data_IF_384963863956
#
_entry.id   IF_384963863956
#
_cell.length_a   1.000
_cell.length_b   1.000
_cell.length_c   1.000
_cell.angle_alpha   90.00
_cell.angle_beta   90.00
_cell.angle_gamma   90.00
#
_symmetry.space_group_name_H-M   'P 1'
#
loop_
_entity.id
_entity.type
_entity.pdbx_description
1 polymer ?
#
# COMPACT_ATOMS: atom_id res chain seq x y z
N UNK A 1 -4.52 12.65 13.34
CA UNK A 1 -4.47 12.15 14.81
C UNK A 1 -4.97 10.70 15.45
N UNK A 2 -6.37 10.96 15.45
CA UNK A 2 -7.00 9.40 15.82
C UNK A 2 -7.17 7.66 15.08
N UNK A 3 -6.91 8.29 13.91
CA UNK A 3 -6.63 7.11 12.70
C UNK A 3 -5.75 6.91 12.89
N UNK A 4 -4.47 7.17 12.96
CA UNK A 4 -2.90 6.71 12.99
C UNK A 4 -2.86 6.22 14.12
N UNK A 5 -3.34 6.49 15.40
CA UNK A 5 -3.29 4.98 16.75
C UNK A 5 -4.46 4.46 16.82
N UNK A 6 -5.35 4.25 15.82
CA UNK A 6 -6.19 3.37 15.80
C UNK A 6 -5.53 2.03 14.97
N UNK A 7 -5.31 2.61 13.88
CA UNK A 7 -4.14 1.38 12.79
C UNK A 7 -2.40 0.92 13.71
N UNK A 8 -2.04 1.93 14.32
CA UNK A 8 -0.89 1.56 15.29
C UNK A 8 -1.47 0.16 16.50
N UNK A 9 -2.84 0.79 16.88
CA UNK A 9 -3.28 -0.30 17.77
C UNK A 9 -3.49 -1.70 17.26
N UNK A 10 -3.38 -2.06 16.04
CA UNK A 10 -3.62 -3.28 15.35
C UNK A 10 -2.84 -4.32 15.33
N UNK A 11 -1.32 -3.65 15.86
CA UNK A 11 -0.20 -4.04 15.58
C UNK A 11 0.26 -4.02 14.20
N UNK A 12 0.12 -3.32 13.69
CA UNK A 12 0.05 -2.54 11.54
C UNK A 12 1.57 -2.85 11.38
N UNK A 13 2.58 -2.82 12.11
CA UNK A 13 3.96 -3.10 11.85
C UNK A 13 4.24 -4.24 11.44
N UNK A 14 3.35 -5.64 11.96
CA UNK A 14 3.80 -6.46 11.63
C UNK A 14 2.70 -6.83 10.01
N UNK A 15 1.94 -5.73 9.71
CA UNK A 15 1.68 -5.75 8.66
C UNK A 15 2.48 -5.72 7.33
N UNK A 16 3.44 -4.81 7.34
CA UNK A 16 4.59 -4.81 6.37
C UNK A 16 5.95 -5.94 6.36
N UNK A 17 5.18 -6.74 6.40
CA UNK A 17 5.87 -8.43 6.29
C UNK A 17 6.13 -8.01 4.58
N UNK A 18 7.24 -9.72 4.41
CA UNK A 18 7.81 -9.29 3.19
C UNK A 18 6.78 -9.58 1.73
N UNK A 19 5.82 -10.19 2.50
CA UNK A 19 4.93 -10.30 1.16
C UNK A 19 4.76 -8.71 0.89
N UNK A 20 4.13 -8.16 1.42
CA UNK A 20 3.79 -6.47 1.30
C UNK A 20 5.06 -5.74 0.97
N UNK A 21 5.87 -5.65 1.38
CA UNK A 21 7.03 -4.94 1.03
C UNK A 21 7.77 -5.17 -0.48
N UNK A 22 7.53 -6.82 -1.20
CA UNK A 22 7.61 -7.10 -2.31
C UNK A 22 6.44 -6.12 -3.23
N UNK A 23 4.93 -6.53 -2.26
CA UNK A 23 3.99 -6.02 -3.24
C UNK A 23 4.46 -4.47 -3.43
N UNK A 24 4.64 -4.17 -2.78
CA UNK A 24 4.84 -2.37 -2.63
C UNK A 24 6.23 -1.61 -3.74
N UNK A 25 7.34 -2.74 -3.44
CA UNK A 25 8.69 -2.54 -4.27
C UNK A 25 7.97 -2.95 -5.87
N UNK A 26 7.11 -3.51 -6.16
CA UNK A 26 6.64 -4.10 -7.41
C UNK A 26 5.78 -3.01 -7.88
N UNK A 27 5.09 -2.57 -7.37
CA UNK A 27 4.33 -0.56 -7.71
C UNK A 27 5.00 0.12 -8.33
N UNK A 28 6.45 0.47 -7.61
CA UNK A 28 7.16 1.12 -7.37
C UNK A 28 8.40 1.12 -9.00
N UNK A 29 8.04 -0.36 -9.18
CA UNK A 29 8.92 -0.33 -10.25
C UNK A 29 7.98 -0.15 -11.90
N UNK A 30 6.42 -0.44 -11.13
CA UNK A 30 5.74 -0.21 -12.45
C UNK A 30 5.84 1.03 -12.78
N UNK A 31 5.36 2.25 -12.15
CA UNK A 31 5.59 3.44 -11.89
C UNK A 31 6.94 3.85 -12.54
N UNK A 32 8.48 3.57 -11.99
CA UNK A 32 9.14 3.95 -12.99
C UNK A 32 8.94 3.44 -14.32
N UNK A 33 8.59 2.68 -14.82
CA UNK A 33 8.36 2.36 -16.04
C UNK A 33 7.46 3.29 -16.80
N UNK A 34 6.33 3.44 -16.07
CA UNK A 34 5.02 4.30 -16.43
C UNK A 34 5.74 5.67 -17.29
N UNK A 35 6.69 5.99 -16.14
CA UNK A 35 7.34 7.31 -16.16
C UNK A 35 8.02 7.42 -17.06
N UNK A 36 9.00 6.62 -17.45
CA UNK A 36 9.50 6.79 -18.81
C UNK A 36 8.89 6.36 -19.85
N UNK A 37 7.29 6.24 -20.33
CA UNK A 37 6.90 6.39 -21.28
C UNK A 37 5.85 7.55 -21.02
N UNK A 38 6.74 8.87 -20.44
CA UNK A 38 5.96 10.04 -20.07
C UNK A 38 4.57 9.85 -20.05
N UNK A 39 3.84 9.51 -19.28
CA UNK A 39 2.33 9.38 -19.24
C UNK A 39 1.43 8.58 -20.32
N UNK A 40 2.30 7.83 -21.27
CA UNK A 40 1.23 6.86 -21.91
C UNK A 40 1.78 5.64 -21.87
N UNK A 41 1.47 5.26 -20.34
CA UNK A 41 1.80 3.57 -20.46
C UNK A 41 0.89 2.32 -21.15
N UNK A 42 2.03 1.81 -21.89
CA UNK A 42 0.89 0.47 -22.72
C UNK A 42 0.52 -0.38 -21.89
N UNK A 43 0.66 -0.19 -20.68
CA UNK A 43 0.11 -1.46 -19.85
C UNK A 43 -0.60 -0.73 -18.62
N UNK A 44 -1.97 -0.28 -18.31
CA UNK A 44 -2.32 0.28 -17.47
C UNK A 44 -3.25 -1.21 -16.49
N UNK A 45 -3.16 -2.24 -17.15
CA UNK A 45 -3.67 -3.48 -16.44
C UNK A 45 -2.05 -3.76 -15.83
N UNK A 46 -1.23 -3.69 -15.76
CA UNK A 46 -0.12 -3.96 -14.95
C UNK A 46 0.10 -2.99 -13.58
N UNK A 47 -0.81 -1.78 -13.32
CA UNK A 47 -0.96 -1.45 -12.66
C UNK A 47 -1.98 -1.27 -11.44
N UNK A 48 -3.17 -1.80 -12.03
CA UNK A 48 -4.36 -2.57 -11.83
C UNK A 48 -4.04 -3.87 -10.93
N UNK A 49 -3.21 -4.39 -11.36
CA UNK A 49 -2.62 -6.26 -11.26
C UNK A 49 -1.67 -5.37 -10.29
N UNK A 50 -0.68 -4.67 -10.19
CA UNK A 50 -0.33 -4.58 -8.74
C UNK A 50 -0.62 -3.86 -7.45
N UNK A 51 -1.63 -3.08 -7.57
CA UNK A 51 -2.63 -2.45 -6.60
C UNK A 51 -3.37 -3.87 -6.11
N UNK A 52 -3.74 -4.73 -6.76
CA UNK A 52 -4.74 -5.69 -6.27
C UNK A 52 -3.95 -7.09 -5.94
N UNK A 53 -2.43 -6.85 -5.92
CA UNK A 53 -1.59 -7.77 -5.78
C UNK A 53 -1.56 -6.92 -4.34
N UNK A 54 -0.85 -5.77 -3.73
CA UNK A 54 -0.98 -5.10 -2.97
C UNK A 54 -1.85 -5.50 -1.55
N UNK A 55 -3.35 -5.45 -1.98
CA UNK A 55 -4.36 -5.36 -1.14
C UNK A 55 -5.14 -6.93 -0.80
N UNK A 56 -4.35 -7.82 -1.90
CA UNK A 56 -4.26 -8.97 -1.23
C UNK A 56 -3.32 -9.33 -0.39
N UNK A 57 -2.25 -9.16 -0.73
CA UNK A 57 -0.92 -9.14 0.26
C UNK A 57 -1.17 -8.40 2.04
N UNK A 58 -1.63 -7.14 1.61
CA UNK A 58 -2.44 -6.93 3.36
C UNK A 58 -3.51 -7.97 3.89
N UNK A 59 -5.08 -7.79 3.13
CA UNK A 59 -5.80 -8.68 3.32
C UNK A 59 -5.07 -10.31 4.13
N UNK A 60 -4.63 -10.93 3.29
CA UNK A 60 -4.24 -12.55 3.66
C UNK A 60 -3.15 -11.84 5.03
N UNK A 61 -2.38 -11.07 5.43
CA UNK A 61 -1.32 -10.75 6.35
C UNK A 61 -2.02 -10.26 7.22
N UNK A 62 -3.00 -9.45 7.34
CA UNK A 62 -4.12 -9.05 8.18
C UNK A 62 -4.67 -10.27 9.17
N UNK A 63 -5.74 -11.26 8.01
CA UNK A 63 -6.11 -12.36 8.12
C UNK A 63 -5.12 -13.09 8.89
N UNK A 64 -4.14 -13.56 8.99
CA UNK A 64 -3.11 -14.23 9.35
C UNK A 64 -2.61 -13.96 10.64
N UNK A 65 -2.83 -12.88 10.81
CA UNK A 65 -2.31 -12.10 12.55
C UNK A 65 -3.42 -11.62 13.43
N UNK A 66 -4.76 -11.35 13.18
CA UNK A 66 -5.58 -10.74 13.91
C UNK A 66 -6.82 -11.34 14.23
N UNK A 67 -7.11 -11.50 15.15
CA UNK A 67 -8.55 -12.38 15.51
C UNK A 67 -9.90 -11.77 14.30
N UNK A 68 -10.97 -12.70 13.91
CA UNK A 68 -12.12 -12.34 12.98
C UNK A 68 -12.63 -11.02 13.07
N UNK A 69 -12.65 -10.60 14.94
CA UNK A 69 -13.45 -8.80 15.06
C UNK A 69 -12.18 -7.82 15.12
N UNK A 70 -11.04 -8.26 15.03
CA UNK A 70 -10.33 -7.26 14.88
C UNK A 70 -9.67 -7.13 13.30
N UNK A 71 -9.52 -8.19 12.23
CA UNK A 71 -9.47 -7.96 11.14
C UNK A 71 -10.82 -7.51 10.49
N UNK A 72 -12.13 -7.83 10.99
CA UNK A 72 -13.26 -7.06 10.64
C UNK A 72 -13.50 -5.31 10.49
N UNK A 73 -12.73 -4.81 12.26
CA UNK A 73 -12.60 -3.63 12.58
C UNK A 73 -11.44 -3.05 11.22
N UNK A 74 -10.36 -3.57 11.71
CA UNK A 74 -9.38 -3.40 10.26
C UNK A 74 -10.03 -3.22 9.21
N UNK A 75 -10.41 -4.55 8.24
CA UNK A 75 -11.20 -4.12 6.61
C UNK A 75 -11.72 -2.94 6.51
N UNK A 76 -12.83 -2.56 7.71
CA UNK A 76 -13.70 -1.12 7.52
C UNK A 76 -12.98 -0.14 7.89
N UNK A 77 -12.14 0.50 8.67
CA UNK A 77 -11.09 1.27 8.96
C UNK A 77 -10.15 1.44 7.59
N UNK A 78 -9.63 0.66 6.79
CA UNK A 78 -8.51 -0.01 5.57
C UNK A 78 -9.62 0.40 4.94
N UNK A 79 -10.61 0.01 4.31
CA UNK A 79 -11.37 1.03 3.43
C UNK A 79 -11.95 1.92 3.58
N UNK A 80 -11.38 3.03 4.98
CA UNK A 80 -11.71 4.53 4.45
C UNK A 80 -10.37 5.30 4.49
N UNK A 81 -9.57 4.66 3.54
CA UNK A 81 -8.27 5.04 3.21
C UNK A 81 -8.42 5.13 1.49
N UNK A 82 -8.00 6.31 0.89
CA UNK A 82 -7.99 6.29 -0.48
C UNK A 82 -6.49 4.93 -0.71
N UNK A 83 -6.48 4.34 -1.86
CA UNK A 83 -5.07 3.69 -2.66
C UNK A 83 -3.98 4.31 -2.29
N UNK A 84 -3.68 5.60 -2.51
CA UNK A 84 -2.37 6.26 -2.56
C UNK A 84 -2.48 6.35 -0.84
N UNK A 85 -3.29 6.68 0.10
CA UNK A 85 -2.88 6.64 1.37
C UNK A 85 -2.73 5.46 2.10
N UNK A 86 -3.00 4.70 1.09
CA UNK A 86 -2.87 2.98 1.82
C UNK A 86 -1.69 2.74 1.66
N UNK A 87 -0.91 2.95 0.44
CA UNK A 87 0.37 2.98 -0.26
C UNK A 87 0.88 3.66 0.27
N UNK A 88 1.15 5.16 0.62
CA UNK A 88 1.80 6.01 1.22
C UNK A 88 2.21 5.17 3.17
N UNK A 89 0.93 4.98 3.64
CA UNK A 89 0.77 4.57 4.84
C UNK A 89 2.17 2.94 5.27
N UNK A 90 1.69 2.02 4.18
CA UNK A 90 2.72 0.83 4.39
C UNK A 90 3.91 1.01 3.90
N UNK A 91 4.55 2.28 2.85
CA UNK A 91 5.50 2.50 2.11
C UNK A 91 6.42 3.72 3.54
N UNK A 92 5.55 4.04 4.56
CA UNK A 92 6.18 4.17 5.67
C UNK A 92 6.72 3.49 6.92
N UNK A 93 5.58 2.63 7.00
CA UNK A 93 5.48 1.11 7.46
C UNK A 93 7.35 0.45 7.36
N UNK A 94 7.09 0.23 6.18
CA UNK A 94 8.25 -0.39 5.31
C UNK A 94 9.70 -0.07 5.69
N UNK A 95 9.81 1.55 6.23
CA UNK A 95 11.06 2.41 5.60
C UNK A 95 11.20 2.11 4.37
N UNK A 96 10.22 2.27 3.57
CA UNK A 96 10.25 2.43 2.38
C UNK A 96 10.02 3.80 2.04
N UNK A 97 10.51 4.24 0.87
CA UNK A 97 10.76 5.92 0.49
C UNK A 97 8.96 6.42 -0.01
N UNK A 98 8.53 7.59 -0.13
CA UNK A 98 7.32 8.21 -0.19
C UNK A 98 7.15 7.91 -1.78
N UNK A 99 6.20 6.91 -1.85
CA UNK A 99 5.60 6.81 -3.52
C UNK A 99 5.38 8.31 -4.24
N UNK A 100 5.24 9.04 -3.66
CA UNK A 100 5.20 10.39 -4.41
C UNK A 100 5.97 11.49 -4.61
N UNK A 101 7.10 11.31 -3.78
CA UNK A 101 8.63 11.87 -3.47
C UNK A 101 9.00 12.83 -4.83
N UNK A 102 8.71 11.99 -6.35
CA UNK A 102 9.42 12.37 -7.69
C UNK A 102 8.19 13.15 -8.14
N UNK A 103 7.11 13.25 -7.98
CA UNK A 103 6.16 13.89 -8.63
C UNK A 103 6.31 15.45 -8.35
N UNK A 104 6.56 15.94 -7.58
CA UNK A 104 6.43 17.47 -7.57
C UNK A 104 7.53 18.52 -8.10
N UNK A 105 7.92 18.00 -9.03
CA UNK A 105 9.05 18.41 -9.97
C UNK A 105 8.29 19.28 -11.07
N UNK A 106 6.94 19.07 -11.48
CA UNK A 106 6.42 19.74 -12.15
C UNK A 106 5.49 20.66 -11.81
N UNK A 107 5.44 21.87 -11.43
CA UNK A 107 4.20 22.79 -10.49
C UNK A 107 4.77 24.20 -11.39
#
# INVERSE_FOLDING_TARGET
>A
MYRDTMLRLFNVDQLANERVVRALERQEQIDQLQDWYDGFSPFPMLHELAEAELKHAVESSALAQMSDQEYSAFRWQWSQLEPDQQRKYLCELAGLPDPERDRDFDA
#
